data_IF_802463043415
#
_entry.id   IF_802463043415
#
_cell.length_a   1.000
_cell.length_b   1.000
_cell.length_c   1.000
_cell.angle_alpha   90.00
_cell.angle_beta   90.00
_cell.angle_gamma   90.00
#
_symmetry.space_group_name_H-M   'P 1'
#
loop_
_entity.id
_entity.type
_entity.pdbx_description
1 polymer ?
#
# COMPACT_ATOMS: atom_id res chain seq x y z
N UNK A 1 -2.97 -15.13 -0.52
CA UNK A 1 -2.90 -14.51 1.03
C UNK A 1 -3.30 -13.08 0.94
N UNK A 2 -3.25 -12.52 2.54
CA UNK A 2 -3.27 -10.89 2.34
C UNK A 2 -2.83 -10.53 3.46
N UNK A 3 -1.88 -9.54 3.18
CA UNK A 3 -1.54 -8.32 3.89
C UNK A 3 -1.80 -7.42 4.55
N UNK A 4 -1.89 -7.12 5.67
CA UNK A 4 -2.58 -5.91 5.93
C UNK A 4 -1.46 -5.05 7.23
N UNK A 5 -1.87 -4.02 7.04
CA UNK A 5 -0.49 -2.64 7.89
C UNK A 5 -1.20 -1.56 7.66
N UNK A 6 -0.67 -0.74 8.64
CA UNK A 6 -1.41 0.99 9.01
C UNK A 6 -0.30 1.55 9.02
N UNK A 7 -0.22 2.70 8.44
CA UNK A 7 0.71 3.56 8.39
C UNK A 7 0.77 4.87 10.48
N UNK A 8 1.36 5.43 10.72
CA UNK A 8 0.99 5.76 11.59
C UNK A 8 -0.08 6.95 12.15
N UNK A 9 -0.76 7.53 11.08
CA UNK A 9 -1.66 8.17 10.93
C UNK A 9 -2.92 7.76 9.83
N UNK A 10 -3.96 8.39 9.85
CA UNK A 10 -4.94 8.16 8.76
C UNK A 10 -4.72 8.83 7.70
N UNK A 11 -3.95 10.39 7.62
CA UNK A 11 -3.67 11.21 7.10
C UNK A 11 -2.78 10.51 5.83
N UNK A 12 -1.62 9.72 6.61
CA UNK A 12 -0.59 9.06 5.71
C UNK A 12 -1.42 7.80 5.30
N UNK A 13 -1.79 6.70 5.84
CA UNK A 13 -2.40 5.94 5.01
C UNK A 13 -3.38 6.84 3.79
N UNK A 14 -4.38 7.55 3.76
CA UNK A 14 -4.93 8.43 2.84
C UNK A 14 -3.91 9.11 1.90
N UNK A 15 -2.50 9.37 1.79
CA UNK A 15 -1.69 9.67 1.04
C UNK A 15 -0.78 8.77 0.62
N UNK A 16 0.05 7.58 0.91
CA UNK A 16 0.18 6.39 0.78
C UNK A 16 -0.72 5.90 -0.36
N UNK A 17 -2.55 5.69 -0.29
CA UNK A 17 -2.73 5.25 -0.77
C UNK A 17 -3.14 6.37 -2.33
N UNK A 18 -3.18 7.34 -2.28
CA UNK A 18 -3.39 8.35 -3.48
C UNK A 18 -1.68 7.93 -4.00
N UNK A 19 -0.87 8.08 -3.71
CA UNK A 19 1.10 7.80 -4.56
C UNK A 19 0.40 6.39 -5.18
N UNK A 20 0.44 5.25 -4.30
CA UNK A 20 0.12 4.10 -4.78
C UNK A 20 -0.98 3.73 -6.20
N UNK A 21 -2.08 4.37 -6.14
CA UNK A 21 -3.21 4.75 -7.05
C UNK A 21 -2.34 4.98 -8.21
N UNK A 22 -1.79 6.14 -8.10
CA UNK A 22 -0.92 7.45 -8.47
C UNK A 22 -0.31 6.72 -10.07
N UNK A 23 0.30 5.40 -9.03
CA UNK A 23 1.73 4.27 -9.65
C UNK A 23 1.26 2.86 -9.91
N UNK A 24 -0.82 3.25 -10.20
CA UNK A 24 -0.84 2.05 -10.87
C UNK A 24 -1.28 1.18 -9.90
N UNK A 25 -0.82 1.11 -8.87
CA UNK A 25 -1.36 -0.36 -7.63
C UNK A 25 -2.82 -0.14 -6.97
N UNK A 26 -3.83 -0.70 -7.69
CA UNK A 26 -5.22 -0.04 -7.25
C UNK A 26 -5.40 -1.42 -6.53
N UNK A 27 -6.77 -1.18 -5.59
CA UNK A 27 -7.45 -2.24 -4.54
C UNK A 27 -6.40 -2.48 -3.14
N UNK A 28 -5.86 -1.35 -3.11
CA UNK A 28 -4.65 -1.63 -1.90
C UNK A 28 -5.71 -1.11 -0.49
N UNK A 29 -7.04 -0.40 -0.62
CA UNK A 29 -7.52 0.37 0.63
C UNK A 29 -8.09 -1.35 1.34
N UNK A 30 -8.10 -0.65 3.01
CA UNK A 30 -8.28 -1.69 3.49
C UNK A 30 -9.68 -2.18 3.84
N UNK A 31 -10.35 -3.10 4.55
CA UNK A 31 -11.83 -3.28 4.52
C UNK A 31 -12.41 -2.41 5.53
N UNK A 32 -13.61 -1.87 5.27
CA UNK A 32 -14.56 -0.79 5.60
C UNK A 32 -14.24 -0.86 7.58
N UNK A 33 -14.48 -1.99 7.98
CA UNK A 33 -14.16 -1.90 8.82
C UNK A 33 -13.17 -2.02 10.22
N UNK A 34 -12.24 -1.97 9.21
CA UNK A 34 -10.62 -2.01 10.24
C UNK A 34 -10.03 -0.78 9.66
N UNK A 35 -9.99 -0.13 8.37
CA UNK A 35 -9.30 0.59 7.56
C UNK A 35 -8.08 0.27 7.54
N UNK A 36 -7.01 1.30 7.38
CA UNK A 36 -5.43 0.60 6.99
C UNK A 36 -5.90 0.34 5.47
N UNK A 37 -4.76 -0.44 5.29
CA UNK A 37 -4.18 -0.89 4.04
C UNK A 37 -4.03 -2.32 3.81
N UNK A 38 -4.23 -2.87 2.48
CA UNK A 38 -4.44 -4.55 2.72
C UNK A 38 -4.00 -4.80 1.21
N UNK A 39 -2.66 -5.90 0.98
CA UNK A 39 -2.27 -6.38 -0.23
C UNK A 39 -2.28 -7.54 -0.41
N UNK A 40 -3.46 -7.50 -1.62
CA UNK A 40 -3.72 -9.12 -1.79
C UNK A 40 -3.28 -9.88 -2.45
N UNK A 41 -2.07 -11.02 -2.58
CA UNK A 41 -0.80 -11.41 -2.86
C UNK A 41 -1.64 -12.81 -3.26
N UNK A 42 -2.72 -13.15 -4.25
CA UNK A 42 -3.09 -14.47 -3.91
C UNK A 42 -2.10 -14.97 -5.36
N UNK A 43 -2.39 -16.10 -5.73
CA UNK A 43 -1.48 -17.09 -7.00
C UNK A 43 -1.19 -16.40 -8.16
N UNK A 44 -2.28 -15.27 -8.60
CA UNK A 44 -2.47 -14.76 -9.88
C UNK A 44 -1.51 -13.58 -9.58
N UNK A 45 -0.82 -12.91 -8.38
CA UNK A 45 -0.36 -11.80 -8.26
C UNK A 45 1.12 -12.19 -8.59
N UNK A 46 1.66 -11.70 -9.97
CA UNK A 46 2.98 -11.45 -10.19
C UNK A 46 3.83 -11.11 -8.90
N UNK A 47 5.31 -11.45 -8.86
CA UNK A 47 6.50 -11.22 -8.22
C UNK A 47 6.37 -9.38 -7.99
N UNK A 48 6.42 -9.51 -9.60
CA UNK A 48 7.10 -7.97 -9.83
C UNK A 48 5.95 -7.03 -9.39
N UNK A 49 4.82 -7.62 -9.26
CA UNK A 49 3.26 -6.30 -8.38
C UNK A 49 3.91 -6.35 -7.13
N UNK A 50 4.62 -7.42 -6.32
CA UNK A 50 5.22 -7.25 -4.92
C UNK A 50 6.48 -6.45 -4.92
N UNK A 51 6.85 -6.32 -5.91
CA UNK A 51 7.84 -6.03 -5.56
C UNK A 51 8.02 -4.14 -5.95
N UNK A 52 7.33 -3.66 -7.02
CA UNK A 52 6.44 -2.90 -7.20
C UNK A 52 5.93 -2.01 -5.89
N UNK A 53 5.02 -2.64 -5.07
CA UNK A 53 4.73 -2.38 -3.71
C UNK A 53 5.45 -1.99 -2.98
N UNK A 54 6.54 -2.95 -3.02
CA UNK A 54 7.96 -2.80 -1.66
C UNK A 54 8.37 -1.22 -2.23
N UNK A 55 8.67 -1.04 -3.13
CA UNK A 55 9.54 0.22 -3.74
C UNK A 55 8.76 1.08 -3.65
N UNK A 56 7.07 1.39 -3.73
CA UNK A 56 6.17 2.69 -3.32
C UNK A 56 6.36 2.80 -2.02
N UNK A 57 6.38 1.64 -0.98
CA UNK A 57 6.25 1.74 0.77
C UNK A 57 7.55 2.27 1.25
N UNK A 58 8.85 2.03 -0.16
CA UNK A 58 10.23 2.92 0.77
C UNK A 58 10.56 4.50 0.22
N UNK A 59 9.45 4.50 -1.22
CA UNK A 59 9.53 5.89 -1.45
C UNK A 59 8.78 6.62 -1.14
N UNK A 60 7.55 6.08 -0.09
CA UNK A 60 6.72 7.22 0.77
C UNK A 60 7.18 7.46 1.85
N UNK A 61 8.27 6.08 2.93
CA UNK A 61 8.56 6.40 4.07
C UNK A 61 10.44 7.43 3.70
N UNK A 62 10.65 7.14 2.67
CA UNK A 62 12.26 8.02 2.65
C UNK A 62 11.20 9.53 2.37
N UNK A 63 10.07 9.62 1.57
CA UNK A 63 9.68 10.78 1.24
C UNK A 63 9.22 11.62 2.81
N UNK A 64 8.57 10.52 3.66
CA UNK A 64 8.23 11.52 5.37
C UNK A 64 9.12 11.92 5.92
N UNK A 65 10.80 11.24 5.73
CA UNK A 65 11.95 11.42 6.46
C UNK A 65 12.64 12.62 5.55
N UNK A 66 12.41 13.58 4.96
CA UNK A 66 12.32 14.66 4.88
C UNK A 66 11.84 16.15 5.34
#
# INVERSE_FOLDING_TARGET
MNVTFTLPTPEDTKAFLQMAEGRGMINLKGHRSVGGCRASIYNGMPKEGVAALVACMKDYEAGLRK
#
